data_IF_360680530437
#
_entry.id   IF_360680530437
#
_cell.length_a   1.000
_cell.length_b   1.000
_cell.length_c   1.000
_cell.angle_alpha   90.00
_cell.angle_beta   90.00
_cell.angle_gamma   90.00
#
_symmetry.space_group_name_H-M   'P 1'
#
loop_
_entity.id
_entity.type
_entity.pdbx_description
1 polymer ?
#
# COMPACT_ATOMS: atom_id res chain seq x y z
N UNK A 1 36.20 13.05 23.56
CA UNK A 1 34.73 13.41 22.55
C UNK A 1 33.87 12.13 23.05
N UNK A 2 32.84 12.80 24.00
CA UNK A 2 31.87 11.78 24.27
C UNK A 2 30.97 12.25 23.32
N UNK A 3 30.69 10.81 22.39
CA UNK A 3 29.77 10.84 21.52
C UNK A 3 28.27 10.88 22.28
N UNK A 4 27.32 11.86 21.76
CA UNK A 4 26.52 11.79 22.03
C UNK A 4 25.14 10.77 21.60
N UNK A 5 24.92 9.82 22.28
CA UNK A 5 24.02 8.45 21.57
C UNK A 5 22.05 8.74 21.77
N UNK A 6 22.23 9.91 22.42
CA UNK A 6 20.56 10.13 22.29
C UNK A 6 20.11 10.16 20.83
N UNK A 7 20.65 10.38 20.14
CA UNK A 7 19.81 10.36 18.34
C UNK A 7 20.33 9.21 17.59
N UNK A 8 21.07 8.52 18.56
CA UNK A 8 21.17 7.05 17.71
C UNK A 8 19.60 6.18 17.43
N UNK A 9 18.67 6.29 17.68
CA UNK A 9 17.94 5.18 17.60
C UNK A 9 17.03 5.85 16.29
N UNK A 10 17.00 7.27 16.06
CA UNK A 10 16.40 7.95 15.24
C UNK A 10 17.77 7.41 13.24
N UNK A 11 18.30 7.83 13.61
CA UNK A 11 19.49 7.35 12.99
C UNK A 11 19.82 5.97 12.24
N UNK A 12 19.05 5.18 12.79
CA UNK A 12 19.46 3.72 12.99
C UNK A 12 18.15 3.85 12.07
N UNK A 13 17.07 3.79 12.27
CA UNK A 13 15.59 4.05 11.63
C UNK A 13 15.93 4.47 10.19
N UNK A 14 16.49 5.99 10.18
CA UNK A 14 16.14 6.22 8.60
C UNK A 14 17.36 5.83 7.65
N UNK A 15 18.58 4.75 8.58
CA UNK A 15 19.39 4.52 7.51
C UNK A 15 18.19 2.99 6.97
N UNK A 16 17.90 2.56 7.78
CA UNK A 16 17.16 1.34 7.56
C UNK A 16 15.98 1.52 6.50
N UNK A 17 15.64 2.62 6.68
CA UNK A 17 14.23 3.17 5.48
C UNK A 17 15.41 2.95 4.30
N UNK A 18 16.37 3.79 4.11
CA UNK A 18 16.93 3.54 3.30
C UNK A 18 17.58 2.45 2.46
N UNK A 19 18.06 1.61 3.49
CA UNK A 19 18.61 0.01 3.03
C UNK A 19 17.32 -0.50 2.41
N UNK A 20 16.02 -0.17 3.15
CA UNK A 20 14.63 -1.08 2.94
C UNK A 20 14.35 -0.74 1.26
N UNK A 21 14.17 0.92 1.14
CA UNK A 21 14.19 1.03 0.23
C UNK A 21 14.44 0.90 -1.03
N UNK A 22 15.96 0.77 -1.13
CA UNK A 22 16.26 -0.01 -2.13
C UNK A 22 16.58 -1.71 -2.38
N UNK A 23 15.73 -2.34 -1.35
CA UNK A 23 16.16 -3.64 -1.59
C UNK A 23 14.77 -4.36 -2.25
N UNK A 24 15.33 -5.38 -3.39
CA UNK A 24 14.28 -6.10 -3.98
C UNK A 24 12.90 -6.14 -3.32
N UNK A 25 11.69 -6.12 -3.94
CA UNK A 25 10.42 -6.99 -3.51
C UNK A 25 10.42 -8.32 -2.08
N UNK A 26 10.96 -9.53 -3.07
CA UNK A 26 11.51 -10.29 -2.29
C UNK A 26 12.00 -10.81 -0.86
N UNK A 27 12.83 -9.35 -1.11
CA UNK A 27 14.04 -9.00 0.20
C UNK A 27 12.78 -8.60 0.98
N UNK A 28 12.30 -7.62 0.41
CA UNK A 28 11.43 -6.38 1.73
C UNK A 28 10.58 -7.55 2.13
N UNK A 29 9.54 -8.54 1.61
CA UNK A 29 8.78 -9.55 2.32
C UNK A 29 9.21 -10.25 3.61
N UNK A 30 10.70 -10.59 3.48
CA UNK A 30 11.51 -11.32 4.27
C UNK A 30 12.01 -10.44 5.32
N UNK A 31 11.97 -9.12 5.36
CA UNK A 31 12.24 -8.14 6.44
C UNK A 31 11.11 -7.87 7.26
N UNK A 32 10.20 -7.57 6.59
CA UNK A 32 9.20 -7.28 7.06
C UNK A 32 8.01 -8.35 8.01
N UNK A 33 8.68 -9.65 7.85
CA UNK A 33 8.31 -10.65 8.69
C UNK A 33 9.33 -11.34 9.87
N UNK A 34 10.58 -10.15 9.77
CA UNK A 34 11.88 -10.84 10.80
C UNK A 34 11.13 -10.24 11.98
N UNK A 35 10.56 -8.66 12.45
CA UNK A 35 10.12 -8.03 13.83
C UNK A 35 9.04 -7.27 13.36
N UNK A 36 8.67 -6.52 14.27
CA UNK A 36 7.52 -5.57 14.19
C UNK A 36 8.19 -4.36 14.09
N UNK A 37 9.61 -4.39 14.18
CA UNK A 37 10.04 -2.58 14.08
C UNK A 37 10.56 -2.90 12.39
N UNK A 38 10.87 -4.01 11.76
CA UNK A 38 11.08 -4.40 10.62
C UNK A 38 10.10 -3.92 9.40
N UNK A 39 8.87 -4.71 10.09
CA UNK A 39 7.36 -4.58 9.35
C UNK A 39 7.28 -3.27 9.06
N UNK A 40 6.93 -2.51 10.53
CA UNK A 40 6.74 -0.60 10.74
C UNK A 40 8.19 0.08 9.60
N UNK A 41 8.97 -0.48 9.23
CA UNK A 41 9.81 0.47 8.50
C UNK A 41 9.57 -0.13 6.81
N UNK A 42 9.20 -1.26 6.89
CA UNK A 42 8.95 -1.80 5.24
C UNK A 42 7.56 -1.39 5.37
N UNK A 43 6.28 -1.31 5.98
CA UNK A 43 5.05 -0.82 5.67
C UNK A 43 5.23 0.68 4.75
N UNK A 44 5.88 1.65 6.10
CA UNK A 44 6.42 3.42 5.29
C UNK A 44 7.20 3.55 4.56
N UNK A 45 7.92 2.23 3.80
CA UNK A 45 8.81 2.61 2.40
C UNK A 45 7.95 1.98 1.55
N UNK A 46 6.80 1.10 1.59
CA UNK A 46 5.65 0.63 0.12
C UNK A 46 5.70 2.03 -0.40
N UNK A 47 6.14 2.35 -1.68
CA UNK A 47 5.15 3.11 -2.46
C UNK A 47 4.64 2.64 -3.57
N UNK A 48 4.52 1.67 -4.26
CA UNK A 48 3.21 0.62 -4.90
C UNK A 48 2.96 -0.49 -4.02
N UNK A 49 1.47 -0.32 -3.65
CA UNK A 49 0.39 -1.20 -3.67
C UNK A 49 -0.06 -1.90 -4.19
N UNK A 50 0.24 -3.07 -4.57
CA UNK A 50 -0.89 -4.59 -5.33
C UNK A 50 -1.71 -4.90 -4.37
N UNK A 51 -2.94 -4.90 -5.07
CA UNK A 51 -4.23 -5.80 -4.48
C UNK A 51 -4.86 -6.30 -5.32
N UNK A 52 -5.50 -7.66 -4.81
CA UNK A 52 -6.55 -8.37 -5.14
C UNK A 52 -7.97 -8.44 -4.91
N UNK A 53 -8.45 -7.57 -4.83
CA UNK A 53 -10.41 -7.34 -4.07
C UNK A 53 -10.76 -8.66 -4.28
N UNK A 54 -10.69 -9.86 -5.05
CA UNK A 54 -11.12 -10.76 -5.32
C UNK A 54 -10.88 -12.17 -4.00
N UNK A 55 -9.78 -12.03 -3.41
CA UNK A 55 -8.93 -12.64 -2.79
C UNK A 55 -9.77 -13.16 -1.49
N UNK A 56 -9.99 -14.07 -0.79
CA UNK A 56 -10.43 -14.38 0.45
C UNK A 56 -10.44 -13.23 1.84
N UNK A 57 -9.73 -12.46 1.93
CA UNK A 57 -9.73 -11.15 2.52
C UNK A 57 -10.27 -9.95 2.26
N UNK A 58 -11.58 -10.37 3.32
CA UNK A 58 -12.63 -8.55 3.50
C UNK A 58 -11.56 -7.32 2.84
N UNK A 59 -11.72 -6.57 1.97
CA UNK A 59 -11.85 -5.40 1.67
C UNK A 59 -11.72 -4.74 3.19
N UNK A 60 -12.62 -4.73 3.76
CA UNK A 60 -12.93 -4.02 5.29
C UNK A 60 -11.80 -4.17 6.41
N UNK A 61 -11.29 -4.95 6.00
CA UNK A 61 -10.00 -5.32 7.13
C UNK A 61 -8.74 -4.57 6.77
N UNK A 62 -8.69 -4.24 5.05
CA UNK A 62 -7.89 -3.45 5.23
C UNK A 62 -7.58 -1.96 5.44
N UNK A 63 -6.30 -1.69 5.63
CA UNK A 63 -6.21 0.06 6.19
C UNK A 63 -4.92 0.44 5.89
N UNK A 64 -4.97 0.95 4.73
CA UNK A 64 -4.08 1.49 3.41
C UNK A 64 -3.20 2.96 4.23
N UNK A 65 -4.36 4.02 4.70
CA UNK A 65 -3.54 5.00 5.44
C UNK A 65 -2.45 4.61 6.70
N UNK A 66 -2.59 3.79 7.23
CA UNK A 66 -2.12 3.52 8.31
C UNK A 66 -0.88 2.78 8.53
N UNK A 67 -1.07 1.50 7.43
CA UNK A 67 0.05 0.48 6.49
C UNK A 67 0.77 1.07 5.81
N UNK A 68 0.32 2.13 4.44
CA UNK A 68 1.27 2.44 3.93
C UNK A 68 1.05 3.45 3.21
N UNK A 69 1.04 4.68 4.49
CA UNK A 69 0.67 6.18 4.34
C UNK A 69 1.43 6.72 3.43
N UNK A 70 2.69 6.27 2.64
CA UNK A 70 3.52 7.09 1.93
C UNK A 70 3.49 6.67 0.57
N UNK A 71 2.25 5.67 0.36
CA UNK A 71 1.80 4.92 -0.91
C UNK A 71 1.69 6.06 -1.90
N UNK A 72 2.35 5.84 -3.17
CA UNK A 72 1.97 6.75 -4.39
C UNK A 72 1.41 6.02 -5.32
N UNK A 73 1.36 4.91 -5.61
CA UNK A 73 1.04 4.14 -6.76
C UNK A 73 0.17 2.96 -6.15
N UNK A 74 -0.96 2.87 -6.63
CA UNK A 74 -2.24 1.74 -6.57
C UNK A 74 -2.23 1.16 -7.69
N UNK A 75 -1.79 -0.34 -7.55
CA UNK A 75 -2.13 -1.75 -8.93
C UNK A 75 -3.51 -2.27 -8.38
N UNK A 76 -4.62 -2.31 -8.59
CA UNK A 76 -5.70 -3.28 -8.30
C UNK A 76 -5.96 -4.25 -9.63
N UNK A 77 -5.13 -5.34 -9.37
CA UNK A 77 -5.00 -6.15 -10.40
C UNK A 77 -5.92 -7.50 -10.00
N UNK A 78 -6.92 -7.69 -10.97
CA UNK A 78 -7.73 -9.32 -10.80
C UNK A 78 -6.35 -10.73 -11.01
N UNK A 79 -6.68 -11.56 -10.05
CA UNK A 79 -5.96 -12.99 -10.44
C UNK A 79 -6.64 -13.72 -11.79
N UNK A 80 -8.13 -13.73 -12.06
CA UNK A 80 -8.86 -13.89 -13.01
C UNK A 80 -9.81 -13.47 -13.57
N UNK A 81 -9.49 -13.58 -14.79
CA UNK A 81 -10.37 -12.64 -15.98
C UNK A 81 -12.20 -13.05 -15.61
N UNK A 82 -12.36 -13.96 -14.98
CA UNK A 82 -13.98 -14.24 -15.08
C UNK A 82 -14.27 -13.89 -13.59
N UNK A 83 -13.77 -13.47 -12.77
CA UNK A 83 -14.11 -12.75 -11.42
C UNK A 83 -14.96 -11.31 -11.36
N UNK A 84 -15.90 -11.41 -11.79
CA UNK A 84 -16.74 -9.97 -11.12
C UNK A 84 -16.37 -9.66 -10.51
N UNK A 85 -15.64 -8.34 -10.14
CA UNK A 85 -15.68 -7.48 -8.68
C UNK A 85 -16.84 -7.38 -8.43
N UNK A 86 -17.38 -7.59 -7.69
CA UNK A 86 -18.59 -6.81 -6.32
C UNK A 86 -18.34 -6.00 -6.75
N UNK A 87 -19.20 -5.02 -7.34
CA UNK A 87 -19.42 -3.35 -7.18
C UNK A 87 -19.57 -2.51 -5.99
N UNK A 88 -19.84 -3.76 -4.82
CA UNK A 88 -19.62 -2.95 -3.77
C UNK A 88 -18.45 -3.31 -2.89
N UNK A 89 -17.40 -4.02 -3.19
CA UNK A 89 -16.17 -4.55 -2.63
C UNK A 89 -15.09 -3.33 -3.43
N UNK A 90 -15.57 -3.47 -4.46
CA UNK A 90 -14.94 -2.26 -5.54
C UNK A 90 -14.96 -0.32 -4.52
N UNK A 91 -16.60 -0.12 -4.16
CA UNK A 91 -17.04 0.76 -3.60
C UNK A 91 -16.10 1.34 -2.27
N UNK A 92 -15.69 0.24 -1.80
CA UNK A 92 -15.53 -0.23 -0.44
C UNK A 92 -13.57 0.11 -0.76
N UNK A 93 -13.34 -0.63 -1.26
CA UNK A 93 -12.15 -0.26 -1.87
C UNK A 93 -11.72 1.33 -2.20
N UNK A 94 -12.50 2.23 -2.86
CA UNK A 94 -12.23 3.54 -3.06
C UNK A 94 -12.83 4.08 -2.39
N UNK A 95 -13.57 4.05 -1.65
CA UNK A 95 -14.55 5.13 -0.63
C UNK A 95 -13.50 5.36 0.44
N UNK A 96 -13.39 3.92 1.29
CA UNK A 96 -12.52 3.88 2.53
C UNK A 96 -11.11 3.80 2.26
N UNK A 97 -10.22 3.06 1.33
CA UNK A 97 -9.28 2.65 1.31
C UNK A 97 -8.42 3.59 0.95
N UNK A 98 -9.06 3.78 -0.33
CA UNK A 98 -8.47 4.79 -1.44
C UNK A 98 -8.01 6.32 -1.35
N UNK A 99 -8.93 6.50 -0.67
CA UNK A 99 -9.88 7.90 -0.27
C UNK A 99 -8.60 8.61 0.95
N UNK A 100 -7.98 7.62 1.30
CA UNK A 100 -7.11 8.04 2.84
C UNK A 100 -6.06 8.34 2.32
N UNK A 101 -5.33 7.73 0.98
CA UNK A 101 -3.87 7.77 0.69
C UNK A 101 -3.86 9.25 -0.08
N UNK A 102 -3.52 10.36 0.81
CA UNK A 102 -3.05 11.23 0.60
C UNK A 102 -2.08 11.96 -0.55
N UNK A 103 -1.07 10.88 -0.78
CA UNK A 103 -0.09 11.12 -1.55
C UNK A 103 0.21 9.98 -2.72
N UNK A 104 -1.47 9.54 -2.86
CA UNK A 104 -1.76 8.83 -4.26
C UNK A 104 -1.32 9.63 -5.33
N UNK A 105 -1.17 9.07 -6.28
CA UNK A 105 -0.53 9.81 -7.42
C UNK A 105 -0.75 8.92 -9.13
N UNK A 106 -0.37 7.80 -8.89
CA UNK A 106 -1.11 6.81 -10.06
C UNK A 106 -1.81 5.99 -9.58
N UNK A 107 -2.97 5.36 -10.46
CA UNK A 107 -3.89 4.07 -9.92
C UNK A 107 -3.95 3.72 -11.13
N UNK A 108 -3.57 1.68 -11.35
CA UNK A 108 -3.79 1.29 -12.33
C UNK A 108 -4.87 0.20 -11.65
N UNK A 109 -5.72 0.39 -12.93
CA UNK A 109 -7.10 -0.59 -12.67
C UNK A 109 -7.26 -1.43 -13.80
N UNK A 110 -6.49 -1.66 -14.57
CA UNK A 110 -6.22 -2.60 -15.95
C UNK A 110 -7.13 -3.90 -15.03
N UNK A 111 -8.19 -4.80 -16.11
CA UNK A 111 -8.75 -5.73 -16.02
C UNK A 111 -10.36 -5.43 -14.78
N UNK A 112 -10.09 -4.45 -13.90
CA UNK A 112 -11.49 -3.89 -13.37
C UNK A 112 -13.07 -3.19 -14.65
N UNK A 113 -13.82 -3.40 -14.23
CA UNK A 113 -15.45 -3.53 -15.03
C UNK A 113 -15.51 -1.69 -15.21
N UNK A 114 -15.41 -1.99 -16.72
CA UNK A 114 -15.75 -0.60 -16.51
C UNK A 114 -16.80 0.73 -16.30
N UNK A 115 -17.58 0.15 -15.31
CA UNK A 115 -18.80 1.11 -14.14
C UNK A 115 -17.37 1.03 -13.33
N UNK A 116 -16.84 0.17 -12.84
CA UNK A 116 -16.00 0.99 -11.65
C UNK A 116 -14.93 1.39 -11.82
N UNK A 117 -14.33 1.45 -13.48
CA UNK A 117 -13.43 2.48 -13.32
C UNK A 117 -13.75 3.77 -13.70
N UNK A 118 -15.07 4.12 -13.81
CA UNK A 118 -15.79 5.43 -13.91
C UNK A 118 -15.98 5.85 -12.55
N UNK A 119 -16.59 5.08 -11.89
CA UNK A 119 -16.47 5.42 -10.54
C UNK A 119 -15.53 5.83 -9.58
N UNK A 120 -13.80 4.91 -9.98
CA UNK A 120 -13.09 5.84 -9.43
C UNK A 120 -12.44 7.50 -10.12
N UNK A 121 -12.74 7.12 -11.42
CA UNK A 121 -12.64 8.29 -12.03
C UNK A 121 -13.61 9.81 -11.65
N UNK A 122 -14.37 9.11 -11.34
CA UNK A 122 -15.04 10.17 -10.31
C UNK A 122 -15.24 10.82 -9.02
N UNK A 123 -14.38 9.69 -8.55
CA UNK A 123 -13.66 10.00 -7.04
C UNK A 123 -12.45 10.74 -7.28
N UNK A 124 -11.61 10.53 -8.10
CA UNK A 124 -10.59 11.65 -7.98
C UNK A 124 -10.57 13.05 -8.95
N UNK A 125 -12.19 13.05 -9.25
CA UNK A 125 -12.83 14.33 -9.51
C UNK A 125 -13.16 15.01 -8.50
N UNK A 126 -13.97 14.53 -7.51
CA UNK A 126 -14.54 15.42 -6.73
C UNK A 126 -14.13 16.00 -5.46
#
# INVERSE_FOLDING_TARGET
MTFDTTNWPDLIEDVWALVVTNLQPRHKAHFRQTCRRFKTVVDITVQSIKVDPSGPGQVSSWNFCTQFPFSTNLDVSKAAPHDKLNDSAFAMLMLKQVSSLKLLTSMNLENCGQLSVAGAAAMVLA
#
